data_IF_352303853711
#
_entry.id   IF_352303853711
#
_cell.length_a   1.000
_cell.length_b   1.000
_cell.length_c   1.000
_cell.angle_alpha   90.00
_cell.angle_beta   90.00
_cell.angle_gamma   90.00
#
_symmetry.space_group_name_H-M   'P 1'
#
loop_
_entity.id
_entity.type
_entity.pdbx_description
1 polymer ?
#
# COMPACT_ATOMS: atom_id res chain seq x y z
N UNK A 1 -17.38 39.18 47.67
CA UNK A 1 -18.23 37.49 47.95
C UNK A 1 -18.29 36.82 46.71
N UNK A 2 -17.33 36.42 45.62
CA UNK A 2 -15.80 36.24 45.19
C UNK A 2 -16.42 34.24 44.82
N UNK A 3 -16.49 34.32 43.79
CA UNK A 3 -16.56 32.92 42.63
C UNK A 3 -15.14 32.56 42.55
N UNK A 4 -14.48 31.89 43.23
CA UNK A 4 -13.00 31.19 42.99
C UNK A 4 -13.07 29.81 42.24
N UNK A 5 -12.28 30.10 40.76
CA UNK A 5 -12.35 29.03 40.06
C UNK A 5 -11.57 27.55 40.91
N UNK A 6 -11.92 26.66 40.08
CA UNK A 6 -11.38 25.10 40.56
C UNK A 6 -9.83 24.88 40.00
N UNK A 7 -8.88 24.33 40.85
CA UNK A 7 -7.12 24.28 40.76
C UNK A 7 -6.97 23.59 39.55
N UNK A 8 -6.16 24.42 38.40
CA UNK A 8 -5.27 23.72 37.32
C UNK A 8 -4.31 22.66 37.77
N UNK A 9 -4.18 21.53 37.62
CA UNK A 9 -2.83 20.94 37.76
C UNK A 9 -1.59 21.07 37.69
N UNK A 10 0.20 21.48 37.20
CA UNK A 10 1.03 21.90 37.02
C UNK A 10 1.52 20.82 36.17
N UNK A 11 1.46 21.94 34.63
CA UNK A 11 2.43 21.68 33.63
C UNK A 11 3.34 20.82 33.64
N UNK A 12 3.95 20.01 32.93
CA UNK A 12 5.30 19.03 33.12
C UNK A 12 6.40 20.00 32.26
N UNK A 13 7.33 20.69 33.25
CA UNK A 13 8.54 21.20 32.50
C UNK A 13 8.95 20.74 31.17
N UNK A 14 8.88 21.52 30.02
CA UNK A 14 10.08 21.35 28.63
C UNK A 14 11.68 20.99 29.61
N UNK A 15 12.26 20.14 28.87
CA UNK A 15 13.63 20.29 29.24
C UNK A 15 14.36 20.91 28.15
N UNK A 16 15.33 21.66 28.03
CA UNK A 16 16.20 22.35 27.30
C UNK A 16 17.23 21.52 26.21
N UNK A 17 17.59 21.96 25.19
CA UNK A 17 17.99 22.10 23.95
C UNK A 17 19.26 22.28 24.33
N UNK A 18 20.11 21.00 24.23
CA UNK A 18 21.39 21.00 24.58
C UNK A 18 21.88 21.12 22.99
N UNK A 19 22.93 22.52 22.86
CA UNK A 19 23.75 22.96 22.06
C UNK A 19 24.74 21.77 21.36
N UNK A 20 24.80 21.54 20.34
CA UNK A 20 25.31 20.87 19.11
C UNK A 20 26.77 21.01 19.40
N UNK A 21 27.74 20.28 20.00
CA UNK A 21 29.35 20.35 19.74
C UNK A 21 29.53 19.38 19.41
N UNK A 22 30.09 19.14 17.81
CA UNK A 22 30.41 18.31 17.23
C UNK A 22 32.08 18.06 17.73
N UNK A 23 32.19 17.63 19.09
CA UNK A 23 33.14 16.69 19.14
C UNK A 23 33.61 15.38 20.01
N UNK A 24 32.15 14.82 19.62
CA UNK A 24 31.93 12.89 20.30
C UNK A 24 32.93 12.23 19.31
N UNK A 25 34.02 12.64 18.42
CA UNK A 25 34.72 11.33 17.97
C UNK A 25 36.30 12.30 17.95
N UNK A 26 36.56 13.09 18.87
CA UNK A 26 38.07 13.02 19.20
C UNK A 26 38.75 12.51 20.17
N UNK A 27 37.95 11.74 20.79
CA UNK A 27 38.27 11.47 22.28
C UNK A 27 38.87 10.04 22.40
N UNK A 28 38.69 9.24 21.13
CA UNK A 28 39.08 7.77 21.03
C UNK A 28 40.71 7.60 20.33
N UNK A 29 41.55 8.33 20.70
CA UNK A 29 42.91 8.23 19.16
C UNK A 29 43.81 8.78 20.45
N UNK A 30 43.49 9.82 21.50
CA UNK A 30 44.56 11.00 21.94
C UNK A 30 45.53 9.92 23.59
N UNK A 31 45.04 9.23 23.51
CA UNK A 31 46.42 7.90 25.08
C UNK A 31 46.27 7.31 24.97
N UNK A 32 47.40 7.03 24.25
CA UNK A 32 48.18 5.49 24.27
C UNK A 32 49.56 5.75 25.23
N UNK A 33 50.03 5.57 26.19
CA UNK A 33 51.17 5.40 26.79
C UNK A 33 51.37 4.05 26.29
N UNK A 34 52.82 3.58 25.67
CA UNK A 34 53.17 2.52 24.88
C UNK A 34 53.93 1.38 26.26
N UNK A 35 53.14 0.60 26.76
CA UNK A 35 54.07 -0.36 27.76
C UNK A 35 53.17 -1.81 27.34
N UNK A 36 53.86 -2.92 27.25
CA UNK A 36 53.35 -3.40 26.83
C UNK A 36 52.71 -4.35 28.34
N UNK A 37 51.88 -5.64 28.20
CA UNK A 37 51.00 -6.26 29.13
C UNK A 37 51.93 -7.27 29.67
N UNK A 38 52.91 -6.88 31.20
CA UNK A 38 52.94 -8.17 31.86
C UNK A 38 52.41 -8.32 32.51
N UNK A 39 51.93 -9.85 32.73
CA UNK A 39 50.76 -10.43 33.39
C UNK A 39 51.42 -10.88 34.72
N UNK A 40 50.43 -9.35 35.34
CA UNK A 40 50.24 -9.62 36.83
C UNK A 40 48.77 -9.48 37.54
N UNK A 41 47.93 -10.20 38.17
CA UNK A 41 47.29 -10.83 38.82
C UNK A 41 46.51 -9.16 39.50
N UNK A 42 45.55 -8.42 39.21
CA UNK A 42 45.22 -7.29 40.02
C UNK A 42 43.45 -6.87 40.00
N UNK A 43 43.32 -7.38 41.30
CA UNK A 43 41.70 -6.81 41.53
C UNK A 43 40.75 -7.03 40.23
N UNK A 44 40.10 -7.99 40.45
CA UNK A 44 38.77 -7.89 40.25
C UNK A 44 37.89 -6.99 39.44
N UNK A 45 37.93 -7.34 38.28
CA UNK A 45 37.63 -6.75 37.07
C UNK A 45 35.79 -7.16 37.26
N UNK A 46 35.02 -6.71 37.67
CA UNK A 46 33.56 -6.54 37.59
C UNK A 46 33.16 -6.07 36.56
N UNK A 47 33.72 -6.43 35.43
CA UNK A 47 33.20 -5.80 33.91
C UNK A 47 31.59 -6.45 33.78
N UNK A 48 30.95 -5.46 34.04
CA UNK A 48 29.56 -5.77 34.19
C UNK A 48 28.96 -6.36 32.57
N UNK A 49 29.16 -7.59 32.89
CA UNK A 49 28.63 -9.04 31.88
C UNK A 49 28.09 -8.31 30.40
N UNK A 50 28.98 -8.10 29.50
CA UNK A 50 27.93 -7.51 28.40
C UNK A 50 27.16 -8.74 27.58
N UNK A 51 27.14 -10.21 28.13
CA UNK A 51 25.78 -11.45 27.94
C UNK A 51 24.58 -10.59 28.65
N UNK A 52 24.56 -9.77 29.19
CA UNK A 52 23.23 -9.39 29.44
C UNK A 52 22.78 -8.24 29.11
N UNK A 53 23.43 -7.62 28.32
CA UNK A 53 23.52 -6.20 27.34
C UNK A 53 23.35 -7.09 25.85
N UNK A 54 23.77 -8.33 25.22
CA UNK A 54 23.50 -8.50 24.41
C UNK A 54 22.15 -9.63 24.68
N UNK A 55 21.98 -10.44 25.76
CA UNK A 55 20.52 -10.89 26.14
C UNK A 55 19.74 -9.82 26.32
N UNK A 56 19.70 -8.57 26.68
CA UNK A 56 18.64 -7.83 26.51
C UNK A 56 18.70 -6.62 25.28
N UNK A 57 19.28 -7.13 24.47
CA UNK A 57 19.25 -6.53 22.83
C UNK A 57 18.38 -7.43 21.64
N UNK A 58 18.78 -9.15 22.09
CA UNK A 58 17.74 -9.94 21.74
C UNK A 58 16.67 -10.12 21.66
N UNK A 59 16.67 -9.91 23.46
CA UNK A 59 15.15 -10.24 24.11
C UNK A 59 14.29 -8.91 23.93
N UNK A 60 14.78 -7.62 23.76
CA UNK A 60 14.09 -6.48 23.13
C UNK A 60 13.53 -6.84 21.25
N UNK A 61 14.63 -7.03 20.87
CA UNK A 61 14.53 -7.34 19.03
C UNK A 61 13.70 -8.23 18.85
N UNK A 62 13.80 -9.93 19.77
CA UNK A 62 12.75 -10.63 19.71
C UNK A 62 11.25 -10.24 19.83
N UNK A 63 10.85 -9.75 20.93
CA UNK A 63 9.84 -9.21 21.08
C UNK A 63 8.97 -8.04 20.63
N UNK A 64 9.81 -7.38 19.96
CA UNK A 64 9.63 -6.68 18.55
C UNK A 64 9.27 -7.33 17.22
N UNK A 65 10.25 -8.39 17.11
CA UNK A 65 9.75 -9.19 15.89
C UNK A 65 8.35 -10.10 16.23
N UNK A 66 8.35 -10.29 17.34
CA UNK A 66 7.23 -11.13 17.34
C UNK A 66 5.85 -11.05 17.25
N UNK A 67 5.78 -9.15 17.95
CA UNK A 67 4.62 -8.39 17.75
C UNK A 67 4.37 -7.83 16.20
N UNK A 68 5.64 -7.66 15.62
CA UNK A 68 5.21 -7.24 14.25
C UNK A 68 5.05 -8.52 13.49
N UNK A 69 5.50 -9.96 13.60
CA UNK A 69 5.17 -11.04 12.98
C UNK A 69 3.42 -11.71 13.31
N UNK A 70 2.93 -10.96 14.50
CA UNK A 70 1.81 -11.62 14.92
C UNK A 70 0.88 -10.97 13.95
N UNK A 71 1.15 -9.11 14.21
CA UNK A 71 0.43 -8.12 13.12
C UNK A 71 0.03 -8.67 12.05
N UNK A 72 1.50 -9.13 11.44
CA UNK A 72 1.85 -9.07 9.94
C UNK A 72 1.07 -10.34 9.18
N UNK A 73 1.16 -11.74 10.40
CA UNK A 73 -0.09 -12.90 9.94
C UNK A 73 -1.11 -12.68 9.98
N UNK A 74 -1.90 -11.63 10.89
CA UNK A 74 -3.69 -11.50 10.62
C UNK A 74 -3.89 -10.52 9.76
N UNK A 75 -3.04 -9.56 9.13
CA UNK A 75 -3.43 -8.72 7.70
C UNK A 75 -3.30 -9.39 6.99
N UNK A 76 -2.15 -9.66 6.32
CA UNK A 76 -1.46 -9.98 5.13
C UNK A 76 -2.27 -10.76 4.75
N UNK A 77 -3.29 -12.25 5.28
CA UNK A 77 -4.05 -12.94 4.31
C UNK A 77 -5.24 -12.67 3.93
N UNK A 78 -5.69 -11.37 4.71
CA UNK A 78 -6.98 -10.44 3.66
C UNK A 78 -6.70 -10.05 2.68
N UNK A 79 -5.30 -9.47 2.93
CA UNK A 79 -4.79 -8.20 1.79
C UNK A 79 -4.13 -8.76 0.53
N UNK A 80 -3.76 -10.35 0.93
CA UNK A 80 -3.50 -11.25 -0.36
C UNK A 80 -4.47 -11.94 -1.18
N UNK A 81 -5.76 -12.07 -0.25
CA UNK A 81 -6.69 -12.39 -0.90
C UNK A 81 -7.43 -11.46 -1.48
N UNK A 82 -7.79 -9.73 -1.21
CA UNK A 82 -8.26 -8.41 -2.08
C UNK A 82 -7.45 -8.22 -2.86
N UNK A 83 -5.87 -8.42 -2.86
CA UNK A 83 -5.46 -7.80 -3.87
C UNK A 83 -5.14 -8.15 -5.40
N UNK A 84 -5.80 -9.18 -5.92
CA UNK A 84 -6.42 -9.98 -7.39
C UNK A 84 -7.30 -8.58 -8.01
N UNK A 85 -8.56 -8.88 -6.96
CA UNK A 85 -9.37 -8.16 -6.84
C UNK A 85 -9.43 -6.58 -6.70
N UNK A 86 -8.58 -5.65 -6.12
CA UNK A 86 -8.42 -4.29 -6.23
C UNK A 86 -7.30 -4.19 -7.45
N UNK A 87 -6.74 -4.90 -7.82
CA UNK A 87 -5.88 -4.61 -9.13
C UNK A 87 -6.55 -4.53 -10.43
N UNK A 88 -7.45 -5.63 -10.45
CA UNK A 88 -8.18 -5.89 -11.66
C UNK A 88 -9.51 -4.65 -11.68
N UNK A 89 -9.81 -3.96 -10.52
CA UNK A 89 -10.53 -2.64 -10.38
C UNK A 89 -9.56 -1.74 -10.95
N UNK A 90 -8.49 -1.86 -10.30
CA UNK A 90 -7.31 -0.09 -10.59
C UNK A 90 -6.78 -0.27 -11.86
N UNK A 91 -6.95 -1.18 -13.23
CA UNK A 91 -6.42 -1.89 -14.02
C UNK A 91 -8.10 -1.28 -15.02
N UNK A 92 -9.06 -1.68 -14.51
CA UNK A 92 -10.30 -1.45 -15.35
C UNK A 92 -10.43 0.36 -15.15
N UNK A 93 -10.56 0.72 -13.70
CA UNK A 93 -10.62 2.22 -14.02
C UNK A 93 -9.45 2.84 -14.63
N UNK A 94 -8.66 2.58 -14.30
CA UNK A 94 -7.22 3.37 -14.66
C UNK A 94 -7.55 3.63 -16.14
N UNK A 95 -7.92 2.62 -17.13
CA UNK A 95 -7.85 2.44 -18.31
C UNK A 95 -9.29 3.65 -19.12
N UNK A 96 -9.95 3.31 -17.95
CA UNK A 96 -11.42 4.47 -18.61
C UNK A 96 -11.09 5.83 -18.47
N UNK A 97 -10.50 6.11 -17.16
CA UNK A 97 -9.50 7.70 -16.73
C UNK A 97 -9.02 7.93 -18.10
N UNK A 98 -8.27 6.99 -17.93
CA UNK A 98 -6.95 7.40 -19.46
C UNK A 98 -7.90 7.37 -20.39
N UNK A 99 -8.36 6.65 -21.08
CA UNK A 99 -8.82 6.97 -22.32
C UNK A 99 -9.41 8.16 -21.78
N UNK A 100 -10.42 8.78 -21.70
CA UNK A 100 -11.14 10.11 -21.20
C UNK A 100 -9.94 11.11 -21.66
N UNK A 101 -9.07 11.12 -20.39
CA UNK A 101 -7.76 12.07 -20.10
C UNK A 101 -7.15 12.05 -22.00
N UNK A 102 -6.79 10.71 -22.14
CA UNK A 102 -6.21 10.82 -23.64
C UNK A 102 -6.78 11.63 -24.68
N UNK A 103 -8.47 10.94 -25.07
CA UNK A 103 -9.67 12.35 -25.40
C UNK A 103 -8.86 13.63 -25.61
N UNK A 104 -9.49 14.23 -24.32
CA UNK A 104 -9.38 15.29 -23.98
C UNK A 104 -7.88 15.95 -24.43
N UNK A 105 -6.81 15.44 -24.23
CA UNK A 105 -5.44 15.65 -24.33
C UNK A 105 -5.39 15.86 -25.99
N UNK A 106 -5.96 14.93 -26.72
CA UNK A 106 -6.22 15.18 -27.77
C UNK A 106 -6.61 16.49 -28.97
N UNK A 107 -7.33 17.17 -28.31
CA UNK A 107 -8.50 18.32 -28.86
C UNK A 107 -7.14 19.71 -28.47
N UNK A 108 -5.84 19.24 -27.83
CA UNK A 108 -5.25 20.84 -27.29
C UNK A 108 -3.90 21.21 -28.82
N UNK A 109 -4.47 20.52 -30.05
CA UNK A 109 -3.68 21.11 -30.96
C UNK A 109 -4.36 21.73 -32.15
N UNK A 110 -5.81 22.03 -31.58
CA UNK A 110 -6.70 22.68 -32.11
C UNK A 110 -7.78 23.58 -31.83
N UNK A 111 -6.64 24.28 -30.71
CA UNK A 111 -7.59 24.47 -29.36
C UNK A 111 -8.48 25.92 -29.79
N UNK A 112 -8.68 26.54 -30.27
CA UNK A 112 -9.68 27.86 -31.00
C UNK A 112 -11.19 26.96 -30.84
N UNK A 113 -10.66 25.93 -31.83
CA UNK A 113 -12.56 25.47 -32.26
C UNK A 113 -13.12 24.43 -31.36
N UNK A 114 -11.89 24.05 -30.76
CA UNK A 114 -12.23 22.66 -29.84
C UNK A 114 -12.20 23.20 -28.28
N UNK A 115 -12.32 24.97 -28.13
CA UNK A 115 -11.67 25.04 -26.76
C UNK A 115 -13.16 24.78 -25.53
N UNK A 116 -14.37 24.61 -26.18
CA UNK A 116 -15.75 24.68 -25.49
C UNK A 116 -15.62 22.88 -25.54
N UNK A 117 -14.95 21.53 -26.58
CA UNK A 117 -15.55 21.15 -26.31
C UNK A 117 -14.19 20.01 -25.43
N UNK A 118 -12.80 20.79 -25.21
CA UNK A 118 -11.95 20.18 -24.44
C UNK A 118 -12.43 20.66 -22.93
N UNK A 119 -12.89 22.01 -22.79
CA UNK A 119 -13.92 21.87 -21.12
C UNK A 119 -14.76 21.13 -21.18
N UNK A 120 -15.45 21.00 -22.01
CA UNK A 120 -16.99 19.68 -21.88
C UNK A 120 -16.27 18.44 -21.33
N UNK A 121 -15.35 18.24 -21.97
CA UNK A 121 -14.16 16.53 -21.87
C UNK A 121 -13.35 16.84 -20.67
N UNK A 122 -13.05 18.17 -20.35
CA UNK A 122 -12.46 18.08 -18.75
C UNK A 122 -13.25 18.17 -17.80
N UNK A 123 -14.47 18.59 -17.60
CA UNK A 123 -15.65 18.37 -16.34
C UNK A 123 -16.02 16.99 -16.71
N UNK A 124 -16.60 16.27 -17.51
CA UNK A 124 -16.44 15.09 -17.84
C UNK A 124 -15.69 13.70 -17.05
N UNK A 125 -14.15 14.29 -17.18
CA UNK A 125 -13.14 13.45 -16.80
C UNK A 125 -12.96 14.17 -15.07
N UNK A 126 -13.13 15.05 -14.95
CA UNK A 126 -13.48 15.68 -13.54
C UNK A 126 -14.97 14.29 -12.35
N UNK A 127 -15.63 14.68 -13.18
CA UNK A 127 -16.62 13.91 -12.71
C UNK A 127 -16.59 12.24 -12.77
N UNK A 128 -15.58 11.62 -13.55
CA UNK A 128 -15.24 10.49 -13.91
C UNK A 128 -14.42 9.74 -12.81
N UNK A 129 -13.50 10.76 -12.46
CA UNK A 129 -12.31 10.73 -11.38
C UNK A 129 -13.14 10.76 -10.27
N UNK A 130 -14.46 11.37 -9.72
CA UNK A 130 -14.81 11.86 -8.14
C UNK A 130 -15.91 10.34 -8.28
N UNK A 131 -16.33 10.08 -9.47
CA UNK A 131 -17.37 8.76 -9.26
C UNK A 131 -16.79 7.80 -9.04
N UNK A 132 -15.47 7.36 -9.91
CA UNK A 132 -14.68 6.26 -9.71
C UNK A 132 -13.68 6.39 -8.98
N UNK A 133 -14.13 7.11 -8.04
CA UNK A 133 -12.78 7.00 -6.57
C UNK A 133 -13.04 5.87 -5.76
N UNK A 134 -12.09 5.17 -5.31
CA UNK A 134 -11.94 4.10 -4.83
C UNK A 134 -12.91 4.27 -3.11
N UNK A 135 -13.00 5.55 -2.98
CA UNK A 135 -14.33 5.18 -1.68
C UNK A 135 -15.86 5.28 -2.27
N UNK A 136 -15.86 5.31 -3.90
CA UNK A 136 -17.35 4.88 -4.31
C UNK A 136 -17.08 3.34 -4.83
N UNK A 137 -16.44 2.98 -5.28
CA UNK A 137 -16.07 1.84 -6.09
C UNK A 137 -16.36 0.83 -5.04
N UNK A 138 -15.68 0.81 -3.76
CA UNK A 138 -15.31 -0.12 -2.27
C UNK A 138 -16.45 0.91 -1.49
N UNK A 139 -17.92 1.76 -2.01
CA UNK A 139 -18.19 2.22 -0.90
C UNK A 139 -19.52 1.02 -0.40
N UNK A 140 -19.75 1.04 0.59
CA UNK A 140 -20.65 0.32 1.51
C UNK A 140 -22.13 0.19 0.54
N UNK A 141 -22.04 0.53 -0.12
CA UNK A 141 -23.51 0.66 -1.91
C UNK A 141 -23.21 -0.34 -2.55
N UNK A 142 -22.19 -1.10 -2.94
CA UNK A 142 -21.72 -2.19 -3.52
C UNK A 142 -21.53 -3.38 -2.99
N UNK A 143 -20.28 -3.07 -1.21
CA UNK A 143 -19.97 -4.42 -0.68
C UNK A 143 -20.78 -4.21 0.48
N UNK A 144 -20.95 -5.66 1.18
CA UNK A 144 -21.69 -6.13 2.44
C UNK A 144 -20.18 -5.89 3.77
N UNK A 145 -20.37 -5.77 5.04
CA UNK A 145 -19.66 -5.68 6.18
C UNK A 145 -18.64 -7.13 6.07
N UNK A 146 -19.16 -8.35 5.09
CA UNK A 146 -17.89 -8.91 4.65
C UNK A 146 -17.51 -9.20 3.99
N UNK A 147 -17.16 -8.15 2.65
CA UNK A 147 -16.43 -8.26 2.07
C UNK A 147 -17.07 -8.38 0.47
N UNK A 148 -18.17 -9.24 0.51
CA UNK A 148 -18.86 -9.43 -0.44
C UNK A 148 -19.78 -8.37 -1.01
N UNK A 149 -19.43 -8.57 -2.59
CA UNK A 149 -20.56 -7.75 -3.51
C UNK A 149 -21.92 -8.12 -3.45
N UNK A 150 -22.13 -6.83 -3.65
CA UNK A 150 -24.29 -7.27 -3.46
C UNK A 150 -24.69 -7.16 -5.13
N UNK A 151 -24.22 -6.53 -5.97
CA UNK A 151 -24.70 -6.41 -7.04
C UNK A 151 -25.24 -7.76 -8.06
N UNK A 152 -25.64 -7.87 -9.26
CA UNK A 152 -26.20 -9.53 -9.88
C UNK A 152 -24.56 -9.73 -10.94
N UNK A 153 -23.40 -10.25 -11.17
CA UNK A 153 -22.88 -11.05 -11.40
C UNK A 153 -23.06 -12.54 -12.07
N UNK A 154 -22.99 -11.98 -13.58
CA UNK A 154 -23.87 -13.26 -14.29
C UNK A 154 -22.75 -13.70 -15.09
N UNK A 155 -22.19 -14.48 -14.00
CA UNK A 155 -20.83 -15.27 -14.72
C UNK A 155 -21.15 -16.27 -15.93
N UNK A 156 -20.04 -16.52 -16.64
CA UNK A 156 -20.50 -17.79 -17.69
C UNK A 156 -20.10 -18.95 -17.24
N UNK A 157 -19.17 -19.01 -16.12
CA UNK A 157 -18.65 -20.22 -15.77
C UNK A 157 -18.97 -20.41 -14.62
N UNK A 158 -18.58 -21.94 -13.47
CA UNK A 158 -19.46 -21.81 -12.33
C UNK A 158 -18.29 -21.61 -10.94
N UNK A 159 -17.53 -20.74 -11.61
CA UNK A 159 -16.87 -19.71 -11.19
C UNK A 159 -17.09 -18.35 -11.82
N UNK A 160 -17.47 -17.33 -10.62
CA UNK A 160 -17.06 -16.19 -11.54
C UNK A 160 -15.75 -15.36 -11.38
N UNK A 161 -15.41 -14.44 -12.53
CA UNK A 161 -14.24 -14.51 -12.38
C UNK A 161 -13.79 -12.56 -11.72
N UNK A 162 -12.95 -12.32 -11.25
CA UNK A 162 -12.91 -11.09 -10.91
C UNK A 162 -13.04 -10.13 -12.00
N UNK A 163 -12.38 -10.34 -13.10
CA UNK A 163 -12.92 -9.32 -14.18
C UNK A 163 -14.82 -9.34 -14.21
N UNK A 164 -15.53 -10.34 -14.43
CA UNK A 164 -16.74 -10.43 -14.59
C UNK A 164 -17.04 -9.74 -13.40
N UNK A 165 -16.85 -9.64 -12.62
CA UNK A 165 -17.02 -8.74 -11.01
C UNK A 165 -17.20 -7.47 -11.77
N UNK A 166 -15.99 -6.98 -11.93
CA UNK A 166 -15.52 -5.35 -12.72
C UNK A 166 -15.94 -4.87 -13.27
N UNK A 167 -16.57 -5.78 -14.19
CA UNK A 167 -17.66 -5.23 -15.78
C UNK A 167 -19.00 -5.79 -15.05
N UNK A 168 -19.15 -6.22 -14.34
CA UNK A 168 -20.70 -6.02 -13.57
C UNK A 168 -20.81 -5.07 -12.88
N UNK A 169 -19.74 -4.34 -12.01
CA UNK A 169 -19.84 -2.91 -10.99
C UNK A 169 -20.43 -1.77 -12.31
N UNK A 170 -21.91 -1.27 -11.35
CA UNK A 170 -22.57 -0.48 -12.06
C UNK A 170 -22.12 1.13 -12.50
N UNK A 171 -20.90 1.05 -11.78
CA UNK A 171 -20.27 2.76 -11.81
C UNK A 171 -19.70 2.33 -13.04
N UNK A 172 -18.75 1.15 -13.25
CA UNK A 172 -17.85 1.15 -14.29
C UNK A 172 -18.25 0.88 -15.51
N UNK A 173 -19.50 -0.01 -15.50
CA UNK A 173 -20.89 -0.52 -16.36
C UNK A 173 -20.96 1.36 -17.21
N UNK A 174 -21.43 1.96 -16.29
CA UNK A 174 -21.70 3.30 -16.71
C UNK A 174 -20.91 4.44 -17.49
N UNK A 175 -19.87 4.34 -16.73
CA UNK A 175 -18.59 4.94 -17.21
C UNK A 175 -17.79 4.58 -18.82
N UNK A 176 -17.99 3.00 -19.04
CA UNK A 176 -17.39 2.32 -19.93
C UNK A 176 -18.54 2.85 -20.95
N UNK A 177 -19.38 2.87 -20.85
CA UNK A 177 -20.60 3.29 -21.99
C UNK A 177 -20.54 4.83 -22.07
N UNK A 178 -20.30 5.58 -21.23
CA UNK A 178 -19.98 7.18 -21.89
C UNK A 178 -18.46 7.44 -22.45
N UNK A 179 -17.37 6.50 -21.84
CA UNK A 179 -15.63 6.69 -22.52
C UNK A 179 -16.09 6.17 -23.64
N UNK A 180 -17.07 4.70 -24.53
CA UNK A 180 -16.99 4.29 -25.63
C UNK A 180 -17.66 5.43 -26.46
N UNK A 181 -18.68 5.90 -26.44
CA UNK A 181 -19.43 7.14 -27.04
C UNK A 181 -18.23 8.44 -27.27
N UNK A 182 -17.70 8.73 -26.30
CA UNK A 182 -16.69 10.12 -26.57
C UNK A 182 -15.63 9.61 -27.18
N UNK A 183 -15.12 8.35 -27.20
CA UNK A 183 -13.99 7.74 -27.68
C UNK A 183 -14.38 7.24 -29.21
N UNK A 184 -15.51 7.22 -29.59
CA UNK A 184 -16.12 7.11 -30.64
C UNK A 184 -16.36 8.01 -31.75
N UNK A 185 -16.50 8.95 -30.88
CA UNK A 185 -16.79 10.50 -31.32
C UNK A 185 -15.48 11.39 -31.91
N UNK A 186 -14.10 10.99 -31.11
CA UNK A 186 -12.88 11.25 -31.24
C UNK A 186 -12.51 9.95 -32.25
N UNK A 187 -12.95 9.43 -32.58
CA UNK A 187 -12.16 8.08 -33.98
C UNK A 187 -11.11 7.72 -32.88
N UNK A 188 -11.14 7.63 -31.28
CA UNK A 188 -10.24 7.01 -31.09
C UNK A 188 -10.65 5.62 -30.60
N UNK A 189 -9.63 4.04 -31.03
CA UNK A 189 -9.96 3.19 -30.47
C UNK A 189 -9.90 2.52 -29.59
N UNK A 190 -10.46 2.86 -28.53
CA UNK A 190 -10.20 2.23 -27.30
C UNK A 190 -10.38 1.04 -27.26
N UNK A 191 -9.18 -0.14 -27.71
CA UNK A 191 -9.25 -1.57 -27.73
C UNK A 191 -9.31 -1.79 -26.52
N UNK A 192 -10.08 -2.75 -26.14
CA UNK A 192 -10.45 -3.32 -24.73
C UNK A 192 -9.60 -4.19 -24.40
N UNK A 193 -8.69 -3.74 -23.46
CA UNK A 193 -7.63 -4.46 -22.40
C UNK A 193 -8.45 -5.74 -21.51
N UNK A 194 -8.61 -6.69 -22.88
CA UNK A 194 -8.96 -8.18 -22.37
C UNK A 194 -7.44 -8.46 -22.04
N UNK A 195 -7.29 -8.57 -20.43
CA UNK A 195 -5.98 -8.65 -19.49
C UNK A 195 -5.79 -10.16 -19.00
N UNK A 196 -5.73 -11.06 -20.91
CA UNK A 196 -5.57 -12.63 -20.63
C UNK A 196 -4.15 -12.67 -20.63
N UNK A 197 -3.53 -12.45 -19.34
CA UNK A 197 -2.43 -13.22 -18.97
C UNK A 197 -1.67 -12.84 -17.65
N UNK A 198 -2.73 -13.34 -16.83
CA UNK A 198 -1.97 -13.64 -15.19
C UNK A 198 -2.34 -14.89 -14.22
N UNK A 199 -2.97 -15.86 -14.70
CA UNK A 199 -3.91 -16.39 -14.02
C UNK A 199 -3.03 -18.06 -15.11
N UNK A 200 -2.29 -18.08 -16.17
CA UNK A 200 -1.52 -19.75 -16.48
C UNK A 200 -0.48 -19.53 -15.91
N UNK A 201 0.13 -19.33 -15.26
CA UNK A 201 2.02 -19.12 -14.67
C UNK A 201 1.68 -19.54 -13.00
N UNK A 202 1.11 -20.22 -12.25
CA UNK A 202 1.12 -20.45 -11.32
C UNK A 202 0.29 -22.14 -10.40
N UNK A 203 0.05 -23.09 -11.52
CA UNK A 203 -0.41 -24.28 -11.15
C UNK A 203 0.46 -25.02 -12.32
N UNK A 204 1.57 -25.67 -11.26
CA UNK A 204 2.58 -26.52 -12.30
C UNK A 204 4.17 -26.44 -11.82
N UNK A 205 4.31 -26.33 -10.77
CA UNK A 205 5.66 -26.95 -10.08
C UNK A 205 5.41 -27.20 -8.47
N UNK A 206 4.98 -28.14 -8.25
CA UNK A 206 4.87 -28.71 -6.85
C UNK A 206 4.12 -29.76 -6.70
N UNK A 207 4.29 -30.64 -7.19
CA UNK A 207 3.97 -32.50 -7.19
C UNK A 207 4.47 -32.87 -8.31
N UNK A 208 5.58 -33.88 -6.97
CA UNK A 208 6.66 -34.91 -8.02
C UNK A 208 7.71 -34.85 -7.07
N UNK A 209 7.61 -35.60 -6.07
CA UNK A 209 8.73 -35.92 -5.37
C UNK A 209 8.16 -37.33 -4.20
N UNK A 210 8.58 -38.75 -5.06
CA UNK A 210 8.87 -39.68 -3.62
C UNK A 210 7.71 -41.09 -4.27
N UNK A 211 8.13 -41.65 -5.02
CA UNK A 211 8.15 -43.80 -4.31
C UNK A 211 8.91 -44.38 -5.35
N UNK A 212 9.63 -44.90 -5.43
CA UNK A 212 10.16 -46.29 -5.62
C UNK A 212 11.01 -46.92 -4.91
N UNK A 213 10.43 -47.51 -3.79
CA UNK A 213 10.99 -48.47 -3.12
C UNK A 213 11.45 -49.85 -4.06
N UNK A 214 12.35 -50.48 -4.06
CA UNK A 214 12.33 -52.07 -3.79
C UNK A 214 12.46 -52.88 -4.93
N UNK A 215 13.33 -53.79 -5.58
CA UNK A 215 13.39 -54.42 -6.59
C UNK A 215 14.83 -54.76 -6.59
#
# INVERSE_FOLDING_TARGET
MDLTPPSTPPSPSSPLAPTTSNNALSDIFSDSPPTSPTLAPTKGFSEPSDFSRLRSKHVNEGYRDGIIASKNRSLQPGVDEGWPLGATFALRVGCLLGALEGVWGAYKKDAKAYLEERRRLGKLAGEAREELSIERIFGKDWWGEDGVWRYKVVGKEEEVTFQEVVDAHPLVRKWEGVVGEEAERAGVRVGVFEGEEWESGRVGDAAGDGEKGEG
#
